data_IF_035655758951
#
_entry.id   IF_035655758951
#
_cell.length_a   1.000
_cell.length_b   1.000
_cell.length_c   1.000
_cell.angle_alpha   90.00
_cell.angle_beta   90.00
_cell.angle_gamma   90.00
#
_symmetry.space_group_name_H-M   'P 1'
#
loop_
_entity.id
_entity.type
_entity.pdbx_description
1 polymer ?
#
# COMPACT_ATOMS: atom_id res chain seq x y z
N UNK A 1 -26.19 6.30 5.64
CA UNK A 1 -25.64 6.53 4.73
C UNK A 1 -23.54 6.11 4.99
N UNK A 2 -23.49 5.25 6.32
CA UNK A 2 -22.10 4.33 6.26
C UNK A 2 -21.98 3.55 6.30
N UNK A 3 -22.65 2.78 5.30
CA UNK A 3 -22.82 1.26 4.64
C UNK A 3 -22.04 1.30 3.23
N UNK A 4 -21.84 2.21 2.69
CA UNK A 4 -21.39 2.52 1.37
C UNK A 4 -19.70 3.14 1.64
N UNK A 5 -19.42 4.22 2.55
CA UNK A 5 -17.94 4.73 3.18
C UNK A 5 -17.34 3.69 4.06
N UNK A 6 -17.95 2.52 4.74
CA UNK A 6 -17.53 1.63 5.67
C UNK A 6 -17.32 0.07 4.36
N UNK A 7 -17.91 -0.13 3.41
CA UNK A 7 -17.37 -0.83 1.99
C UNK A 7 -16.31 -0.33 1.38
N UNK A 8 -16.05 1.01 1.15
CA UNK A 8 -15.20 1.66 0.55
C UNK A 8 -13.91 1.51 1.18
N UNK A 9 -14.22 1.71 2.58
CA UNK A 9 -12.93 1.80 3.33
C UNK A 9 -12.27 0.59 3.66
N UNK A 10 -13.22 -0.57 3.62
CA UNK A 10 -12.32 -2.35 3.44
C UNK A 10 -11.93 -2.47 2.52
N UNK A 11 -12.14 -2.06 1.59
CA UNK A 11 -11.90 -2.41 0.04
C UNK A 11 -10.61 -1.73 -0.20
N UNK A 12 -10.68 -0.51 -0.14
CA UNK A 12 -9.24 -0.07 -0.19
C UNK A 12 -8.24 -0.83 0.80
N UNK A 13 -8.45 -0.84 2.47
CA UNK A 13 -7.54 -1.52 2.90
C UNK A 13 -7.21 -3.24 2.21
N UNK A 14 -7.94 -3.88 1.73
CA UNK A 14 -7.47 -4.97 1.23
C UNK A 14 -6.65 -4.78 -0.44
N UNK A 15 -6.77 -3.73 -0.90
CA UNK A 15 -6.31 -3.24 -1.93
C UNK A 15 -4.80 -2.87 -1.70
N UNK A 16 -4.85 -2.60 -0.53
CA UNK A 16 -3.29 -1.32 0.14
C UNK A 16 -2.61 -2.72 0.65
N UNK A 17 -3.29 -3.77 1.27
CA UNK A 17 -2.57 -5.06 1.59
C UNK A 17 -2.05 -6.14 0.40
N UNK A 18 -2.87 -6.25 -0.89
CA UNK A 18 -2.44 -6.77 -1.61
C UNK A 18 -1.00 -6.19 -3.00
N UNK A 19 -1.17 -4.56 -2.57
CA UNK A 19 0.03 -3.75 -3.27
C UNK A 19 1.21 -4.44 -2.39
N UNK A 20 0.79 -4.16 -1.27
CA UNK A 20 1.88 -4.83 -0.12
C UNK A 20 2.54 -6.32 -0.27
N UNK A 21 1.45 -7.16 -0.18
CA UNK A 21 1.85 -8.51 -0.55
C UNK A 21 2.76 -8.58 -2.09
N UNK A 22 2.46 -7.89 -2.89
CA UNK A 22 2.76 -7.94 -4.85
C UNK A 22 4.13 -7.73 -4.48
N UNK A 23 4.51 -6.34 -3.58
CA UNK A 23 5.88 -6.03 -2.76
C UNK A 23 6.81 -7.08 -2.47
N UNK A 24 6.26 -8.01 -1.60
CA UNK A 24 7.22 -8.67 -0.93
C UNK A 24 7.27 -9.60 -1.65
N UNK A 25 6.69 -9.99 -2.02
CA UNK A 25 6.92 -11.58 -3.79
C UNK A 25 8.09 -10.66 -5.04
N UNK A 26 8.49 -9.66 -4.80
CA UNK A 26 9.16 -9.03 -5.89
C UNK A 26 10.80 -9.38 -4.97
N UNK A 27 10.90 -8.93 -3.81
CA UNK A 27 11.69 -9.10 -3.15
C UNK A 27 12.20 -10.80 -2.73
N UNK A 28 11.34 -11.80 -3.15
CA UNK A 28 11.63 -12.96 -3.21
C UNK A 28 11.64 -13.42 -4.60
N UNK A 29 13.42 -13.37 -4.85
CA UNK A 29 12.76 -14.07 -6.34
C UNK A 29 13.54 -15.47 -6.07
N UNK A 30 13.05 -16.22 -7.36
CA UNK A 30 13.52 -17.68 -7.67
C UNK A 30 12.81 -18.44 -6.59
N UNK A 31 11.27 -18.16 -6.21
CA UNK A 31 10.75 -19.13 -5.31
C UNK A 31 9.39 -19.78 -6.40
N UNK A 32 8.71 -20.70 -7.27
CA UNK A 32 8.20 -21.19 -8.43
C UNK A 32 6.64 -20.38 -7.31
N UNK A 33 5.93 -20.88 -6.93
CA UNK A 33 4.94 -20.13 -6.33
C UNK A 33 4.55 -18.80 -5.70
N UNK A 34 5.71 -17.68 -5.59
CA UNK A 34 5.68 -16.54 -5.19
C UNK A 34 5.35 -16.28 -6.74
N UNK A 35 5.97 -16.53 -8.17
CA UNK A 35 5.57 -15.90 -9.17
C UNK A 35 4.60 -16.16 -9.82
N UNK A 36 3.64 -17.98 -9.33
CA UNK A 36 2.17 -17.97 -9.17
C UNK A 36 1.27 -16.97 -8.68
N UNK A 37 1.78 -16.69 -7.65
CA UNK A 37 1.04 -15.49 -6.79
C UNK A 37 1.02 -14.18 -7.33
N UNK A 38 2.00 -13.88 -7.94
CA UNK A 38 2.20 -12.61 -8.03
C UNK A 38 1.44 -12.33 -10.09
N UNK A 39 1.37 -13.71 -10.48
CA UNK A 39 0.67 -14.12 -11.67
C UNK A 39 -1.03 -13.79 -11.59
N UNK A 40 -1.49 -13.80 -10.23
CA UNK A 40 -2.57 -14.03 -9.66
C UNK A 40 -2.80 -12.02 -9.14
N UNK A 41 -1.98 -11.67 -8.81
CA UNK A 41 -1.94 -10.34 -8.02
C UNK A 41 -2.02 -9.32 -9.67
N UNK A 42 -1.34 -9.33 -10.63
CA UNK A 42 -1.11 -8.63 -11.80
C UNK A 42 -2.21 -8.05 -12.17
N UNK A 43 -3.19 -8.73 -12.55
CA UNK A 43 -4.19 -8.12 -13.05
C UNK A 43 -5.17 -7.62 -12.42
N UNK A 44 -5.72 -7.68 -11.47
CA UNK A 44 -5.74 -6.71 -9.72
C UNK A 44 -4.98 -5.60 -9.69
N UNK A 45 -4.18 -5.31 -9.65
CA UNK A 45 -2.99 -4.34 -9.22
C UNK A 45 -2.14 -3.79 -10.40
N UNK A 46 -2.16 -4.14 -11.72
CA UNK A 46 -1.79 -3.64 -12.93
C UNK A 46 -2.31 -2.52 -13.02
N UNK A 47 -3.66 -2.38 -13.44
CA UNK A 47 -4.08 -0.90 -13.92
C UNK A 47 -3.69 0.60 -13.27
N UNK A 48 -3.83 0.06 -11.48
CA UNK A 48 -3.20 0.88 -10.68
C UNK A 48 -1.84 1.51 -11.10
N UNK A 49 -1.01 0.19 -10.93
CA UNK A 49 0.53 0.63 -11.22
C UNK A 49 0.83 1.07 -12.62
N UNK A 50 0.18 0.56 -13.45
CA UNK A 50 0.51 1.38 -14.98
C UNK A 50 0.11 2.85 -14.70
N UNK A 51 -1.38 3.22 -14.41
CA UNK A 51 -1.47 4.72 -14.11
C UNK A 51 -0.23 5.30 -13.50
N UNK A 52 0.85 4.83 -12.49
CA UNK A 52 2.03 6.07 -12.12
C UNK A 52 2.92 5.07 -12.42
N UNK A 53 3.10 4.13 -13.06
CA UNK A 53 4.27 3.72 -13.58
C UNK A 53 4.83 5.23 -15.18
N UNK A 54 3.81 5.79 -15.04
CA UNK A 54 3.96 7.02 -16.63
C UNK A 54 4.64 7.79 -15.86
N UNK A 55 4.63 8.11 -14.34
CA UNK A 55 5.15 9.26 -13.68
C UNK A 55 6.86 8.92 -13.43
N UNK A 56 7.22 7.45 -12.38
CA UNK A 56 8.07 7.17 -12.26
C UNK A 56 8.95 6.58 -13.41
N UNK A 57 10.21 6.59 -13.94
CA UNK A 57 11.26 6.24 -14.76
C UNK A 57 11.30 4.87 -14.55
N UNK A 58 11.82 3.64 -15.78
CA UNK A 58 11.77 2.11 -15.19
C UNK A 58 13.30 2.33 -14.44
N UNK A 59 13.36 2.27 -13.15
CA UNK A 59 14.48 2.22 -12.57
C UNK A 59 15.03 0.59 -12.71
N UNK A 60 15.30 0.25 -13.57
CA UNK A 60 15.80 -1.12 -13.62
C UNK A 60 15.00 -2.05 -13.70
N UNK A 61 15.22 -3.27 -14.45
CA UNK A 61 13.81 -4.61 -14.02
C UNK A 61 14.00 -5.10 -13.00
N UNK A 62 12.66 -5.40 -12.74
CA UNK A 62 12.31 -5.87 -11.49
C UNK A 62 12.17 -5.93 -10.08
N UNK A 63 13.41 -4.69 -9.58
CA UNK A 63 12.79 -4.25 -8.31
C UNK A 63 12.37 -3.18 -8.56
N UNK A 64 10.51 -2.90 -8.14
CA UNK A 64 9.67 -2.03 -8.13
C UNK A 64 10.38 -1.32 -6.06
N UNK A 65 10.71 0.22 -6.82
CA UNK A 65 10.88 0.93 -5.99
C UNK A 65 9.45 1.50 -5.25
N UNK A 66 8.38 1.43 -5.49
CA UNK A 66 6.85 1.56 -5.18
C UNK A 66 6.71 0.75 -3.60
N UNK A 67 7.50 0.19 -3.12
CA UNK A 67 7.38 -0.33 -1.50
C UNK A 67 7.57 0.83 -0.71
N UNK A 68 8.88 1.32 -0.58
CA UNK A 68 9.17 2.19 -0.30
C UNK A 68 8.75 3.76 -0.11
N UNK A 69 7.94 4.12 -1.26
CA UNK A 69 6.98 5.25 -1.30
C UNK A 69 6.46 4.87 -0.59
N UNK A 70 5.35 3.81 -0.99
CA UNK A 70 3.93 3.03 -0.60
C UNK A 70 4.14 3.08 1.57
N UNK A 71 5.20 2.63 2.30
CA UNK A 71 5.58 2.53 3.22
C UNK A 71 5.66 4.28 3.97
N UNK A 72 6.24 4.76 3.40
CA UNK A 72 6.46 6.61 3.46
C UNK A 72 5.52 7.06 3.66
N UNK A 73 4.30 6.71 2.44
CA UNK A 73 3.33 7.73 2.49
C UNK A 73 2.49 7.07 3.80
N UNK A 74 2.51 5.97 4.01
CA UNK A 74 1.74 5.25 5.33
C UNK A 74 2.51 5.66 6.64
N UNK A 75 3.79 5.67 6.89
CA UNK A 75 4.49 6.02 7.79
C UNK A 75 3.83 8.07 8.04
N UNK A 76 3.76 8.76 6.94
CA UNK A 76 3.27 10.47 7.28
C UNK A 76 2.13 10.31 7.46
N UNK A 77 1.00 9.99 6.56
CA UNK A 77 -0.35 9.34 7.40
C UNK A 77 -0.45 9.13 8.37
N UNK A 78 0.11 7.81 9.33
CA UNK A 78 0.02 7.58 10.62
C UNK A 78 0.55 8.65 11.61
N UNK A 79 1.19 9.11 11.12
CA UNK A 79 1.97 10.61 11.62
C UNK A 79 0.98 11.76 12.16
N UNK A 80 0.35 12.29 11.30
CA UNK A 80 -0.70 13.07 10.89
C UNK A 80 -1.72 12.99 11.88
N UNK A 81 -2.22 11.41 11.63
CA UNK A 81 -3.28 11.12 12.46
C UNK A 81 -2.56 10.76 13.93
N UNK A 82 -1.75 10.70 14.77
CA UNK A 82 -1.11 10.90 15.88
C UNK A 82 -1.01 11.84 16.56
N UNK A 83 -0.80 13.24 15.67
CA UNK A 83 -0.35 14.47 15.92
C UNK A 83 -1.64 15.21 16.18
N UNK A 84 -3.12 14.86 15.53
CA UNK A 84 -4.37 15.03 15.83
C UNK A 84 -4.56 14.50 17.49
N UNK A 85 -3.86 13.17 17.27
CA UNK A 85 -4.75 12.20 18.63
C UNK A 85 -3.80 12.89 19.75
N UNK A 86 -2.76 13.57 19.93
CA UNK A 86 -2.34 13.96 20.57
C UNK A 86 -2.45 15.19 21.50
N UNK A 87 -3.20 15.78 20.44
CA UNK A 87 -3.54 17.09 20.93
C UNK A 87 -4.95 17.11 22.26
N UNK A 88 -5.77 15.69 21.69
CA UNK A 88 -6.69 15.42 23.04
C UNK A 88 -6.13 15.00 24.51
N UNK A 89 -4.66 14.19 24.38
CA UNK A 89 -4.57 13.46 25.85
C UNK A 89 -4.03 14.37 26.58
N UNK A 90 -3.54 15.67 25.80
CA UNK A 90 -2.97 16.63 26.96
C UNK A 90 -4.19 18.11 27.69
N UNK A 91 -5.45 17.16 27.70
CA UNK A 91 -6.81 17.77 28.47
C UNK A 91 -7.28 16.93 29.00
N UNK A 92 -6.75 15.93 29.53
CA UNK A 92 -7.57 15.04 30.78
C UNK A 92 -6.27 14.50 31.62
N UNK A 93 -5.72 15.33 32.03
CA UNK A 93 -5.02 15.13 33.49
C UNK A 93 -5.53 16.03 34.45
N UNK A 94 -5.90 15.23 35.23
CA UNK A 94 -6.58 15.92 36.85
C UNK A 94 -5.01 15.85 37.78
#
# INVERSE_FOLDING_TARGET
MNLLTQSLYYFLQIYIFLLVVRILLTWLPGVGWATQVMETLSPVTDPYLDLFRSFIPPLGGSIDISPMLAILVLQVIAGLFSAGATSTVGYYQP
#
